data_IF_181710113197
#
_entry.id   IF_181710113197
#
_cell.length_a   1.000
_cell.length_b   1.000
_cell.length_c   1.000
_cell.angle_alpha   90.00
_cell.angle_beta   90.00
_cell.angle_gamma   90.00
#
_symmetry.space_group_name_H-M   'P 1'
#
loop_
_entity.id
_entity.type
_entity.pdbx_description
1 polymer ?
#
# COMPACT_ATOMS: atom_id res chain seq x y z
N UNK A 1 2.94 -10.22 6.65
CA UNK A 1 2.46 -10.05 5.17
C UNK A 1 0.98 -8.67 5.27
N UNK A 2 1.11 -7.85 4.22
CA UNK A 2 0.29 -7.03 4.25
C UNK A 2 -1.40 -7.52 3.84
N UNK A 3 -2.46 -7.67 4.87
CA UNK A 3 -3.58 -8.14 4.66
C UNK A 3 -5.17 -7.72 4.10
N UNK A 4 -4.69 -6.09 4.62
CA UNK A 4 -5.54 -5.31 4.53
C UNK A 4 -5.15 -3.78 4.51
N UNK A 5 -5.75 -3.26 3.31
CA UNK A 5 -5.52 -1.42 3.22
C UNK A 5 -6.54 -1.08 3.85
N UNK A 6 -6.71 -0.27 4.50
CA UNK A 6 -7.55 1.39 4.36
C UNK A 6 -7.31 2.42 3.37
N UNK A 7 -9.06 2.70 3.50
CA UNK A 7 -8.77 3.41 2.42
C UNK A 7 -10.07 4.71 2.82
N UNK A 8 -10.29 5.81 2.67
CA UNK A 8 -10.93 7.17 3.41
C UNK A 8 -12.00 6.85 2.58
N UNK A 9 -13.35 7.17 2.48
CA UNK A 9 -14.68 6.88 1.43
C UNK A 9 -14.74 8.00 0.97
N UNK A 10 -14.49 8.39 -0.41
CA UNK A 10 -14.10 9.26 -1.24
C UNK A 10 -15.74 10.19 -1.20
N UNK A 11 -16.78 9.20 -0.58
CA UNK A 11 -18.36 9.94 -0.89
C UNK A 11 -19.01 10.09 0.06
N UNK A 12 -18.81 10.02 1.31
CA UNK A 12 -18.99 10.15 2.49
C UNK A 12 -18.06 11.10 3.38
N UNK A 13 -18.63 12.10 3.90
CA UNK A 13 -18.01 13.13 5.05
C UNK A 13 -18.07 12.38 6.38
N UNK A 14 -17.21 11.35 6.19
CA UNK A 14 -16.85 10.37 7.34
C UNK A 14 -15.45 10.38 7.79
N UNK A 15 -15.14 10.29 8.85
CA UNK A 15 -13.44 9.74 9.88
C UNK A 15 -13.64 8.34 9.28
N UNK A 16 -14.43 7.40 9.05
CA UNK A 16 -14.06 6.30 8.91
C UNK A 16 -13.62 6.28 7.89
N UNK A 17 -12.43 4.87 7.64
CA UNK A 17 -11.80 4.38 6.51
C UNK A 17 -12.53 2.94 6.91
N UNK A 18 -12.91 2.20 5.52
CA UNK A 18 -12.93 1.22 5.11
C UNK A 18 -11.68 0.16 4.94
N UNK A 19 -11.98 -0.95 5.61
CA UNK A 19 -10.89 -1.77 5.42
C UNK A 19 -11.20 -3.04 4.46
N UNK A 20 -10.32 -2.75 3.08
CA UNK A 20 -10.24 -3.52 1.95
C UNK A 20 -8.98 -4.76 2.13
N UNK A 21 -9.54 -6.38 1.78
CA UNK A 21 -8.94 -7.93 2.14
C UNK A 21 -9.01 -8.00 0.59
N UNK A 22 -8.09 -9.23 0.73
CA UNK A 22 -7.80 -9.55 -0.19
C UNK A 22 -8.98 -9.95 -1.44
N UNK A 23 -9.34 -9.65 -2.32
CA UNK A 23 -10.14 -10.06 -3.43
C UNK A 23 -11.43 -9.39 -3.33
N UNK A 24 -11.53 -8.33 -2.81
CA UNK A 24 -12.19 -7.02 -2.82
C UNK A 24 -11.46 -6.10 -3.52
N UNK A 25 -13.08 -5.09 -3.92
CA UNK A 25 -12.13 -3.99 -4.92
C UNK A 25 -12.26 -2.43 -3.94
N UNK A 26 -10.63 -2.21 -4.19
CA UNK A 26 -10.34 -0.64 -3.99
C UNK A 26 -10.47 0.44 -5.14
N UNK A 27 -10.23 1.58 -4.82
CA UNK A 27 -10.23 2.69 -5.75
C UNK A 27 -8.71 3.00 -5.55
N UNK A 28 -8.49 2.68 -7.20
CA UNK A 28 -7.30 3.06 -7.58
C UNK A 28 -7.04 4.48 -8.31
N UNK A 29 -5.81 5.16 -8.52
CA UNK A 29 -5.26 5.81 -9.59
C UNK A 29 -4.99 5.47 -10.50
N UNK A 30 -4.77 6.08 -11.50
CA UNK A 30 -4.19 5.80 -13.29
C UNK A 30 -3.94 6.78 -14.06
N UNK A 31 -2.80 6.58 -14.77
CA UNK A 31 -2.74 7.68 -15.79
C UNK A 31 -3.82 8.16 -16.51
N UNK A 32 -4.13 8.96 -17.49
CA UNK A 32 -5.17 9.07 -17.54
C UNK A 32 -4.91 10.55 -18.88
N UNK A 33 -5.64 10.81 -20.07
CA UNK A 33 -5.17 11.98 -21.04
C UNK A 33 -5.49 13.34 -20.36
N UNK A 34 -4.53 13.53 -19.53
CA UNK A 34 -4.50 14.93 -19.07
C UNK A 34 -4.57 14.94 -17.77
N UNK A 35 -4.40 13.99 -17.03
CA UNK A 35 -3.82 14.21 -15.60
C UNK A 35 -4.11 12.53 -15.26
N UNK A 36 -4.63 12.34 -13.78
CA UNK A 36 -5.21 10.82 -13.14
C UNK A 36 -6.58 10.60 -13.31
N UNK A 37 -6.99 9.28 -13.57
CA UNK A 37 -8.40 9.31 -13.56
C UNK A 37 -8.71 8.01 -12.46
N UNK A 38 -9.96 8.17 -11.27
CA UNK A 38 -9.90 6.76 -10.47
C UNK A 38 -10.64 5.38 -11.53
N UNK A 39 -10.52 4.55 -10.80
CA UNK A 39 -10.52 3.38 -11.34
C UNK A 39 -11.08 2.34 -10.46
N UNK A 40 -11.42 1.75 -10.35
CA UNK A 40 -12.13 0.21 -9.16
C UNK A 40 -11.37 -0.99 -9.86
N UNK A 41 -10.61 -1.90 -9.01
CA UNK A 41 -9.59 -2.58 -8.89
C UNK A 41 -9.75 -3.93 -8.39
N UNK A 42 -9.77 -4.74 -7.80
CA UNK A 42 -9.88 -5.90 -7.12
C UNK A 42 -8.34 -6.29 -6.46
N UNK A 43 -7.96 -6.30 -4.91
CA UNK A 43 -7.14 -6.40 -4.41
C UNK A 43 -6.24 -7.82 -4.69
N UNK A 44 -5.45 -7.54 -5.03
CA UNK A 44 -4.94 -9.65 -5.44
C UNK A 44 -4.49 -9.72 -7.05
N UNK A 45 -3.41 -9.16 -7.65
CA UNK A 45 -4.06 -9.13 -9.17
C UNK A 45 -3.07 -10.52 -9.68
N UNK A 46 -3.69 -10.99 -10.37
CA UNK A 46 -3.14 -12.42 -11.22
C UNK A 46 -2.18 -11.96 -12.31
N UNK A 47 -0.83 -12.46 -12.53
CA UNK A 47 -0.01 -12.83 -13.55
C UNK A 47 -0.80 -13.66 -14.99
N UNK A 48 -0.37 -13.23 -16.19
CA UNK A 48 -1.00 -13.65 -17.19
C UNK A 48 -0.84 -15.71 -17.25
N UNK A 49 -1.90 -16.47 -17.28
CA UNK A 49 -1.68 -17.67 -16.50
C UNK A 49 -2.25 -18.43 -15.29
N UNK A 50 -1.93 -17.42 -14.25
CA UNK A 50 -0.75 -18.03 -13.23
C UNK A 50 -2.87 -17.89 -12.23
N UNK A 51 -2.96 -19.11 -11.62
CA UNK A 51 -4.46 -18.57 -10.56
C UNK A 51 -3.93 -17.95 -9.05
N UNK A 52 -2.64 -18.01 -9.05
CA UNK A 52 -2.20 -17.62 -7.55
C UNK A 52 -2.29 -15.99 -7.30
N UNK A 53 -2.89 -15.10 -6.92
CA UNK A 53 -2.87 -14.05 -6.68
C UNK A 53 -1.70 -13.38 -6.15
N UNK A 54 -1.19 -12.24 -6.79
CA UNK A 54 -0.16 -11.58 -6.01
C UNK A 54 -0.18 -10.33 -5.39
N UNK A 55 -0.52 -9.62 -4.07
CA UNK A 55 -0.92 -8.65 -3.34
C UNK A 55 0.33 -8.05 -2.93
N UNK A 56 1.35 -7.89 -3.13
CA UNK A 56 2.33 -7.28 -3.02
C UNK A 56 4.10 -7.76 -3.49
N UNK A 57 5.01 -7.28 -3.89
CA UNK A 57 6.02 -7.26 -4.58
C UNK A 57 6.87 -6.36 -4.15
N UNK A 58 8.38 -6.69 -4.14
CA UNK A 58 9.43 -5.65 -4.04
C UNK A 58 10.10 -5.44 -5.05
N UNK A 59 10.19 -4.21 -5.93
CA UNK A 59 10.63 -3.60 -6.81
C UNK A 59 11.58 -4.11 -7.45
N UNK A 60 12.69 -5.20 -6.60
CA UNK A 60 13.74 -6.20 -7.13
C UNK A 60 13.93 -7.34 -7.21
N UNK A 61 12.18 -7.81 -7.08
CA UNK A 61 11.95 -9.18 -7.68
C UNK A 61 10.75 -8.65 -8.70
N UNK A 62 10.46 -7.89 -9.25
CA UNK A 62 9.66 -7.79 -10.59
C UNK A 62 10.51 -8.46 -11.82
N UNK A 63 10.01 -9.19 -12.62
CA UNK A 63 10.30 -10.06 -13.45
C UNK A 63 9.88 -9.24 -14.83
N UNK A 64 10.47 -9.93 -15.98
CA UNK A 64 10.25 -9.00 -17.16
C UNK A 64 8.89 -7.96 -17.54
N UNK A 65 8.08 -8.89 -17.53
CA UNK A 65 6.26 -8.76 -17.52
C UNK A 65 6.04 -7.60 -16.63
N UNK A 66 6.46 -7.60 -15.42
CA UNK A 66 5.87 -6.64 -14.14
C UNK A 66 6.50 -5.39 -14.43
N UNK A 67 7.75 -5.50 -15.17
CA UNK A 67 8.47 -4.34 -15.28
C UNK A 67 8.25 -3.62 -16.59
N UNK A 68 7.63 -4.35 -17.50
CA UNK A 68 6.86 -3.25 -18.86
C UNK A 68 5.26 -3.02 -18.06
N UNK A 69 5.30 -4.23 -17.33
CA UNK A 69 3.09 -3.18 -16.62
C UNK A 69 3.64 -1.64 -15.68
N UNK A 70 5.03 -2.12 -14.96
CA UNK A 70 5.03 -0.99 -14.33
C UNK A 70 5.45 0.14 -15.12
N UNK A 71 6.03 0.09 -16.31
CA UNK A 71 6.30 1.04 -17.70
C UNK A 71 5.37 1.66 -17.79
N UNK A 72 3.75 0.83 -18.20
CA UNK A 72 2.76 1.32 -18.96
C UNK A 72 1.72 1.48 -18.18
N UNK A 73 1.37 0.90 -17.12
CA UNK A 73 -0.11 0.00 -16.39
C UNK A 73 0.46 0.32 -14.72
N UNK A 74 1.43 1.04 -14.70
CA UNK A 74 1.53 1.41 -12.66
C UNK A 74 0.14 2.38 -12.12
N UNK A 75 0.16 2.11 -11.43
CA UNK A 75 -1.12 3.05 -10.42
C UNK A 75 -1.07 3.20 -9.17
N UNK A 76 -1.53 4.65 -8.82
CA UNK A 76 -1.31 4.93 -7.11
C UNK A 76 -2.59 4.58 -6.83
N UNK A 77 -2.25 3.95 -5.02
CA UNK A 77 -3.14 3.77 -4.52
C UNK A 77 -3.31 4.50 -2.95
N UNK A 78 -4.41 5.31 -2.89
CA UNK A 78 -4.72 6.16 -2.09
C UNK A 78 -4.94 5.32 -0.55
N UNK A 79 -4.00 5.57 0.42
CA UNK A 79 -4.79 4.56 1.79
C UNK A 79 -4.20 5.52 2.52
N UNK A 80 -4.95 5.58 3.96
CA UNK A 80 -5.23 5.78 4.88
C UNK A 80 -4.16 5.40 6.15
N UNK A 81 -3.63 3.40 5.66
CA UNK A 81 -3.25 2.97 6.17
C UNK A 81 -3.28 1.42 5.83
N UNK A 82 -2.73 0.51 6.24
CA UNK A 82 -2.48 -1.06 6.55
C UNK A 82 -2.44 -1.67 7.67
N UNK A 83 -2.76 -3.29 7.52
CA UNK A 83 -2.59 -4.23 8.36
C UNK A 83 -1.77 -5.08 8.37
N UNK A 84 -0.66 -5.63 8.68
CA UNK A 84 0.11 -6.83 8.59
C UNK A 84 -0.55 -7.44 9.76
N UNK A 85 -0.36 -9.07 9.21
CA UNK A 85 -0.41 -10.00 10.35
C UNK A 85 1.04 -10.27 11.09
N UNK A 86 0.89 -9.93 12.42
CA UNK A 86 1.72 -9.69 13.57
C UNK A 86 2.53 -11.28 13.68
N UNK A 87 1.65 -12.24 13.32
CA UNK A 87 2.34 -13.60 13.63
C UNK A 87 1.88 -14.53 12.40
N UNK A 88 2.48 -15.81 12.26
CA UNK A 88 2.81 -16.51 11.34
C UNK A 88 1.28 -17.40 11.26
N UNK A 89 0.58 -17.59 12.18
CA UNK A 89 -0.80 -18.12 12.22
C UNK A 89 -1.67 -17.05 12.52
N UNK A 90 -1.57 -16.16 11.67
CA UNK A 90 -1.98 -14.62 11.27
C UNK A 90 -2.76 -14.12 12.76
N UNK A 91 -3.20 -14.82 13.97
CA UNK A 91 -3.84 -15.09 15.02
C UNK A 91 -3.38 -12.90 15.47
N UNK A 92 -2.35 -12.29 15.93
CA UNK A 92 -2.52 -11.15 15.85
C UNK A 92 -1.79 -10.38 14.28
N UNK A 93 -2.45 -9.12 14.17
CA UNK A 93 -2.10 -7.89 13.54
C UNK A 93 -2.42 -6.69 14.13
N UNK A 94 -1.44 -6.15 13.64
CA UNK A 94 -0.81 -4.57 13.54
C UNK A 94 -2.13 -4.27 12.68
N UNK A 95 -2.30 -2.32 13.03
CA UNK A 95 -2.38 -1.82 11.80
C UNK A 95 -1.88 -0.50 11.77
N UNK A 96 -1.45 0.17 10.79
CA UNK A 96 -0.38 1.45 10.37
C UNK A 96 -1.10 2.33 10.12
N UNK A 97 -1.17 3.53 10.31
CA UNK A 97 -1.87 4.49 9.91
C UNK A 97 -0.94 6.06 9.39
N UNK A 98 -1.87 6.81 8.26
CA UNK A 98 -1.09 7.71 8.00
C UNK A 98 -0.90 8.62 8.83
N UNK A 99 0.23 9.60 9.05
CA UNK A 99 0.80 10.61 10.09
C UNK A 99 -0.71 11.43 10.58
N UNK A 100 -1.20 12.02 9.73
CA UNK A 100 -2.44 13.11 9.39
C UNK A 100 -3.53 12.38 9.51
N UNK A 101 -3.92 11.27 9.45
CA UNK A 101 -4.80 10.49 9.38
C UNK A 101 -5.73 11.12 7.74
N UNK A 102 -4.61 11.24 6.77
CA UNK A 102 -5.09 11.70 5.44
C UNK A 102 -4.50 10.52 4.18
N UNK A 103 -4.97 10.61 3.26
CA UNK A 103 -4.33 9.76 1.96
C UNK A 103 -2.99 9.63 1.70
N UNK A 104 -1.96 9.21 1.92
CA UNK A 104 -0.73 8.88 1.12
C UNK A 104 -1.06 7.77 -0.02
N UNK A 105 -0.18 8.16 -0.82
CA UNK A 105 -0.19 7.63 -2.05
C UNK A 105 1.04 6.28 -2.07
N UNK A 106 -0.09 5.16 -2.14
CA UNK A 106 1.01 3.54 -2.41
C UNK A 106 1.42 3.33 -3.93
N UNK A 107 2.49 3.03 -4.61
CA UNK A 107 2.72 2.34 -5.40
C UNK A 107 2.06 0.83 -5.77
N UNK A 108 1.74 0.67 -7.25
CA UNK A 108 1.48 -0.81 -7.50
C UNK A 108 1.49 -0.79 -8.57
N UNK A 109 1.09 -2.13 -9.07
CA UNK A 109 0.93 -2.59 -10.72
C UNK A 109 -0.45 -2.92 -10.92
N UNK A 110 -0.92 -2.81 -12.02
CA UNK A 110 -2.39 -3.35 -12.28
C UNK A 110 -2.35 -3.90 -13.68
N UNK A 111 -2.92 -4.54 -13.66
CA UNK A 111 -3.69 -5.40 -15.07
C UNK A 111 -4.79 -6.10 -15.02
N UNK A 112 -5.08 -6.51 -16.22
CA UNK A 112 -6.83 -7.10 -16.50
C UNK A 112 -6.42 -8.33 -16.34
N UNK A 113 -7.45 -9.27 -15.56
CA UNK A 113 -7.01 -10.65 -15.46
C UNK A 113 -8.35 -11.18 -15.35
N UNK A 114 -8.20 -12.24 -15.84
CA UNK A 114 -10.02 -13.31 -16.20
C UNK A 114 -9.81 -13.97 -15.49
N UNK A 115 -11.01 -13.90 -14.27
CA UNK A 115 -11.69 -15.01 -13.25
C UNK A 115 -13.19 -15.61 -13.63
N UNK A 116 -13.22 -16.70 -13.93
CA UNK A 116 -14.25 -17.27 -14.31
C UNK A 116 -14.37 -16.78 -15.86
N UNK A 117 -14.10 -16.37 -16.70
CA UNK A 117 -14.65 -15.66 -18.11
C UNK A 117 -14.63 -14.43 -17.59
N UNK A 118 -14.46 -13.93 -17.15
CA UNK A 118 -14.85 -12.21 -16.75
C UNK A 118 -14.13 -11.58 -16.40
N UNK A 119 -13.36 -10.50 -17.36
CA UNK A 119 -12.60 -9.62 -17.07
C UNK A 119 -12.40 -8.56 -15.75
N UNK A 120 -11.78 -8.64 -15.58
CA UNK A 120 -12.03 -7.52 -14.16
C UNK A 120 -10.04 -6.81 -13.93
N UNK A 121 -9.96 -5.53 -13.52
CA UNK A 121 -9.08 -5.45 -13.10
C UNK A 121 -8.37 -5.69 -11.94
N UNK A 122 -7.18 -6.03 -11.65
CA UNK A 122 -6.80 -6.54 -10.51
C UNK A 122 -5.35 -5.58 -10.34
N UNK A 123 -5.11 -5.02 -8.93
CA UNK A 123 -3.65 -4.40 -8.66
C UNK A 123 -3.11 -5.51 -7.37
N UNK A 124 -1.90 -5.10 -7.53
CA UNK A 124 -0.72 -5.50 -6.27
C UNK A 124 0.11 -4.07 -5.72
N UNK A 125 0.26 -4.30 -4.41
CA UNK A 125 1.32 -2.87 -3.93
C UNK A 125 2.72 -3.07 -4.07
N UNK A 126 3.52 -2.55 -4.55
CA UNK A 126 5.05 -2.33 -4.16
C UNK A 126 5.08 -2.45 -2.47
N UNK A 127 6.30 -2.82 -2.41
CA UNK A 127 6.33 -2.91 -0.36
C UNK A 127 7.93 -3.24 -0.49
N UNK A 128 8.52 -2.41 1.21
CA UNK A 128 9.62 -3.02 0.73
C UNK A 128 9.65 -4.45 2.09
N UNK A 129 10.06 -5.40 2.40
CA UNK A 129 10.24 -5.92 3.01
C UNK A 129 11.20 -5.66 4.45
N UNK A 130 10.81 -5.80 5.67
CA UNK A 130 11.75 -5.55 7.32
C UNK A 130 12.14 -6.99 8.06
N UNK A 131 12.94 -6.70 8.92
CA UNK A 131 12.96 -7.66 10.01
C UNK A 131 12.22 -7.53 10.91
N UNK A 132 11.66 -6.19 11.01
CA UNK A 132 11.03 -5.96 12.48
C UNK A 132 9.24 -5.73 11.79
N UNK A 133 8.61 -5.74 12.84
CA UNK A 133 6.61 -5.69 12.47
C UNK A 133 6.59 -3.57 11.96
N UNK A 134 6.13 -3.48 10.96
CA UNK A 134 6.02 -4.84 10.32
C UNK A 134 6.90 -4.85 8.96
N UNK A 135 6.41 -6.03 8.91
CA UNK A 135 7.85 -6.93 7.93
C UNK A 135 7.20 -6.80 6.73
N UNK A 136 6.43 -6.15 6.21
CA UNK A 136 5.95 -5.02 4.74
C UNK A 136 5.56 -3.66 4.87
N UNK A 137 6.32 -2.90 4.37
CA UNK A 137 5.27 -1.52 4.12
C UNK A 137 5.44 -1.02 2.80
N UNK A 138 4.15 -0.62 2.69
CA UNK A 138 3.71 -0.11 1.43
C UNK A 138 4.82 1.24 0.67
N UNK A 139 5.30 0.90 -0.71
CA UNK A 139 6.15 1.65 -0.77
C UNK A 139 5.34 3.24 -1.31
N UNK A 140 5.47 4.31 -1.10
CA UNK A 140 4.63 5.35 -1.54
C UNK A 140 5.51 6.40 -2.11
N UNK A 141 4.53 7.00 -3.39
CA UNK A 141 5.34 8.43 -3.48
C UNK A 141 5.31 9.53 -2.74
N UNK A 142 6.13 10.49 -2.78
CA UNK A 142 6.66 11.70 -2.71
C UNK A 142 6.49 12.64 -3.63
N UNK A 143 5.42 13.97 -3.37
CA UNK A 143 5.37 14.85 -4.51
C UNK A 143 4.08 14.87 -5.07
N UNK A 144 3.50 15.54 -6.07
CA UNK A 144 2.70 15.34 -6.68
C UNK A 144 2.46 13.72 -7.73
N UNK A 145 1.38 13.26 -7.53
CA UNK A 145 0.47 12.09 -7.68
C UNK A 145 0.17 12.09 -9.50
N UNK A 146 0.06 13.45 -9.71
CA UNK A 146 -0.39 13.06 -11.27
C UNK A 146 1.14 13.31 -11.65
N UNK A 147 1.75 14.22 -11.67
CA UNK A 147 3.61 14.33 -12.18
C UNK A 147 3.93 12.94 -12.25
N UNK A 148 3.97 11.88 -10.75
CA UNK A 148 4.38 10.74 -11.08
C UNK A 148 4.18 9.79 -11.98
N UNK A 149 2.54 9.50 -12.10
CA UNK A 149 2.27 8.71 -12.80
C UNK A 149 2.62 9.06 -14.33
N UNK A 150 3.35 9.97 -14.61
CA UNK A 150 3.22 10.72 -16.31
C UNK A 150 5.12 10.57 -16.54
N UNK A 151 5.84 10.36 -15.34
CA UNK A 151 7.18 10.38 -15.45
C UNK A 151 8.05 8.55 -16.24
N UNK A 152 8.79 8.70 -16.68
CA UNK A 152 9.65 7.18 -16.60
C UNK A 152 9.15 6.53 -16.02
N UNK A 153 8.80 5.05 -15.88
CA UNK A 153 8.73 3.43 -14.67
C UNK A 153 10.12 3.50 -14.15
N UNK A 154 10.94 3.99 -14.69
CA UNK A 154 12.90 4.34 -13.97
C UNK A 154 12.85 5.50 -13.00
N UNK A 155 12.40 6.70 -13.33
CA UNK A 155 12.61 7.99 -12.27
C UNK A 155 11.13 7.79 -11.49
N UNK A 156 9.98 7.04 -12.15
CA UNK A 156 9.03 6.52 -10.90
C UNK A 156 9.35 5.90 -9.72
N UNK A 157 9.99 4.91 -10.48
CA UNK A 157 11.04 3.80 -8.94
C UNK A 157 11.96 4.37 -8.22
N UNK A 158 12.43 5.35 -8.61
CA UNK A 158 13.73 6.32 -7.57
C UNK A 158 12.83 6.97 -6.54
N UNK A 159 11.79 7.50 -7.05
CA UNK A 159 10.56 8.55 -6.00
C UNK A 159 10.04 7.46 -4.81
N UNK A 160 10.33 6.13 -4.86
CA UNK A 160 9.65 5.59 -3.99
C UNK A 160 10.34 5.45 -2.43
N UNK A 161 9.49 5.65 -1.53
CA UNK A 161 10.12 5.65 -0.11
C UNK A 161 8.80 4.52 0.66
N UNK A 162 9.82 3.99 1.78
CA UNK A 162 8.43 3.03 2.14
C UNK A 162 7.85 4.03 3.61
N UNK A 163 6.34 3.26 3.26
CA UNK A 163 5.76 3.96 4.71
C UNK A 163 6.42 4.30 5.96
N UNK A 164 5.86 5.68 6.17
CA UNK A 164 6.91 6.12 7.69
C UNK A 164 5.67 5.90 8.79
N UNK A 165 6.39 5.02 9.76
CA UNK A 165 6.32 4.17 10.49
C UNK A 165 5.64 4.99 11.85
N UNK A 166 4.95 6.62 11.67
CA UNK A 166 4.56 7.14 12.63
C UNK A 166 3.55 7.26 13.97
N UNK A 167 3.02 6.28 13.03
CA UNK A 167 1.26 6.09 13.77
C UNK A 167 0.59 4.60 13.59
N UNK A 168 0.88 3.91 14.63
CA UNK A 168 0.76 1.99 14.63
C UNK A 168 -0.89 2.01 15.99
N UNK A 169 -1.51 1.39 15.84
CA UNK A 169 -2.62 0.64 16.84
C UNK A 169 -2.46 -0.81 16.87
N UNK A 170 -2.54 -1.25 17.64
CA UNK A 170 -2.70 -2.76 17.34
C UNK A 170 -4.30 -3.25 17.21
N UNK A 171 -4.88 -3.84 16.62
CA UNK A 171 -5.93 -4.77 16.92
C UNK A 171 -5.98 -5.11 18.19
N UNK A 172 -6.32 -4.59 19.23
CA UNK A 172 -6.24 -4.99 20.65
C UNK A 172 -5.94 -4.78 21.45
N UNK A 173 -5.62 -2.86 21.70
CA UNK A 173 -5.32 -1.79 22.52
C UNK A 173 -3.65 -2.21 22.98
N UNK A 174 -2.98 -3.03 22.81
CA UNK A 174 -1.74 -3.33 23.43
C UNK A 174 -1.05 -1.88 22.53
N UNK A 175 -0.37 -1.22 23.40
CA UNK A 175 0.71 0.20 22.73
C UNK A 175 2.05 -0.70 21.98
N UNK A 176 2.58 -0.93 20.49
CA UNK A 176 4.05 -1.44 20.78
C UNK A 176 4.92 -0.85 22.22
N UNK A 177 5.89 -1.70 22.05
CA UNK A 177 7.00 -1.92 22.94
C UNK A 177 7.86 -0.99 22.22
N UNK A 178 8.15 -0.61 21.47
CA UNK A 178 8.93 0.58 21.10
C UNK A 178 8.54 1.91 20.78
N UNK A 179 7.20 2.37 21.48
CA UNK A 179 6.71 3.35 21.79
C UNK A 179 7.42 3.82 23.50
N UNK A 180 7.70 3.19 24.12
CA UNK A 180 8.62 2.76 25.03
C UNK A 180 9.83 3.22 25.59
N UNK A 181 10.40 3.70 24.66
CA UNK A 181 11.39 4.72 24.85
C UNK A 181 11.00 6.30 25.14
N UNK A 182 10.90 6.27 26.56
CA UNK A 182 10.84 7.67 27.47
C UNK A 182 12.51 8.16 27.38
N UNK A 183 12.53 9.26 26.77
CA UNK A 183 13.59 10.32 26.78
C UNK A 183 13.86 10.37 27.86
N UNK A 184 15.30 10.05 28.30
CA UNK A 184 15.59 10.58 29.36
C UNK A 184 15.39 12.07 30.15
N UNK A 185 14.67 12.36 31.04
CA UNK A 185 14.35 13.42 31.83
C UNK A 185 16.07 13.85 32.03
N UNK A 186 16.53 14.86 31.59
CA UNK A 186 17.74 15.46 32.69
C UNK A 186 17.42 16.15 33.15
N UNK A 187 17.81 15.66 34.48
CA UNK A 187 17.66 17.29 35.42
C UNK A 187 18.85 17.86 35.43
N UNK A 188 18.72 19.20 35.85
CA UNK A 188 19.87 20.29 35.92
C UNK A 188 20.24 20.31 37.21
N UNK A 189 21.52 20.24 36.88
CA UNK A 189 22.19 19.75 38.77
C UNK A 189 21.95 21.40 39.17
N UNK A 190 22.06 21.64 40.61
CA UNK A 190 22.28 22.93 41.43
C UNK A 190 23.57 22.84 41.82
#
# INVERSE_FOLDING_TARGET
MIARILQLPGRVASNAWVEIGVGADADILVADRGGKREERATFGRRAPGQQRSITTQEPEWLGRVDLAIWETQRCLIPLCGFACSASADGATSATWLSQDGGASYAAGLRNVMDIGGRLQMGFSLLVASSTSLPTQRPLCIQGDATQWLKTSGEEAMCRLMPWRLERCTTAAGVRPEWASEARPKHAAPM
#
